data_IF_093321084966
#
_entry.id   IF_093321084966
#
_cell.length_a   1.000
_cell.length_b   1.000
_cell.length_c   1.000
_cell.angle_alpha   90.00
_cell.angle_beta   90.00
_cell.angle_gamma   90.00
#
_symmetry.space_group_name_H-M   'P 1'
#
loop_
_entity.id
_entity.type
_entity.pdbx_description
1 polymer ?
#
# COMPACT_ATOMS: atom_id res chain seq x y z
N UNK A 1 24.16 46.41 -37.89
CA UNK A 1 23.40 46.53 -37.13
C UNK A 1 22.51 45.40 -36.74
N UNK A 2 21.86 45.14 -37.70
CA UNK A 2 20.55 44.53 -37.31
C UNK A 2 20.82 42.89 -37.03
N UNK A 3 21.92 42.43 -37.74
CA UNK A 3 22.17 40.79 -37.62
C UNK A 3 22.94 40.84 -36.19
N UNK A 4 23.63 41.91 -35.94
CA UNK A 4 23.98 41.96 -34.36
C UNK A 4 22.89 41.04 -33.24
N UNK A 5 21.49 41.85 -33.26
CA UNK A 5 20.49 41.41 -31.95
C UNK A 5 19.90 40.38 -32.40
N UNK A 6 19.83 39.39 -33.76
CA UNK A 6 19.26 38.24 -33.90
C UNK A 6 20.33 36.96 -33.25
N UNK A 7 21.53 37.78 -32.98
CA UNK A 7 22.62 36.18 -32.28
C UNK A 7 22.04 36.51 -30.86
N UNK A 8 21.96 37.55 -29.85
CA UNK A 8 21.61 37.75 -28.71
C UNK A 8 20.24 37.49 -28.47
N UNK A 9 19.60 37.06 -29.51
CA UNK A 9 18.31 36.58 -28.96
C UNK A 9 18.09 35.36 -29.40
N UNK A 10 18.86 34.55 -29.85
CA UNK A 10 18.96 33.42 -29.95
C UNK A 10 19.32 32.73 -28.76
N UNK A 11 20.45 33.45 -27.91
CA UNK A 11 21.19 32.75 -26.86
C UNK A 11 20.36 32.83 -25.40
N UNK A 12 19.29 33.67 -25.28
CA UNK A 12 18.60 33.69 -24.19
C UNK A 12 17.70 32.30 -23.85
N UNK A 13 17.30 31.42 -25.08
CA UNK A 13 16.25 30.46 -25.00
C UNK A 13 16.75 29.63 -24.70
N UNK A 14 18.32 28.89 -24.38
CA UNK A 14 18.60 28.40 -23.51
C UNK A 14 18.75 27.96 -21.75
N UNK A 15 17.57 28.25 -21.24
CA UNK A 15 17.23 28.58 -19.99
C UNK A 15 17.33 27.37 -19.73
N UNK A 16 18.05 26.62 -19.48
CA UNK A 16 18.51 25.50 -18.42
C UNK A 16 17.15 25.01 -17.72
N UNK A 17 16.31 23.98 -18.19
CA UNK A 17 15.49 23.01 -17.60
C UNK A 17 16.84 22.24 -16.26
N UNK A 18 16.44 22.86 -15.48
CA UNK A 18 17.33 22.63 -13.80
C UNK A 18 16.13 20.84 -13.49
N UNK A 19 17.05 19.95 -13.74
CA UNK A 19 16.07 18.50 -13.56
C UNK A 19 15.64 18.73 -11.91
N UNK A 20 13.82 18.86 -12.21
CA UNK A 20 13.38 18.74 -11.09
C UNK A 20 13.67 17.62 -10.29
N UNK A 21 14.69 17.79 -9.13
CA UNK A 21 15.04 16.67 -8.44
C UNK A 21 13.50 15.54 -8.20
N UNK A 22 13.18 14.74 -8.05
CA UNK A 22 12.00 13.97 -7.92
C UNK A 22 12.00 13.83 -6.45
N UNK A 23 10.93 13.97 -5.63
CA UNK A 23 10.52 13.13 -4.59
C UNK A 23 10.99 12.19 -4.49
N UNK A 24 11.71 11.73 -3.11
CA UNK A 24 12.01 9.97 -3.23
C UNK A 24 10.47 9.97 -2.65
N UNK A 25 9.72 9.15 -2.81
CA UNK A 25 8.57 8.36 -2.24
C UNK A 25 9.30 7.88 -1.13
N UNK A 26 8.06 7.10 -0.01
CA UNK A 26 8.66 6.59 1.02
C UNK A 26 7.31 5.32 0.84
N UNK A 27 8.42 4.45 0.25
CA UNK A 27 7.08 3.03 -0.20
C UNK A 27 7.25 2.55 0.96
N UNK A 28 5.88 1.51 1.48
CA UNK A 28 5.77 0.93 2.79
C UNK A 28 4.94 -0.61 2.28
N UNK A 29 4.61 -0.60 0.92
CA UNK A 29 4.12 -1.67 0.54
C UNK A 29 3.30 -1.84 -1.13
N UNK A 30 3.08 -2.46 -1.76
CA UNK A 30 2.66 -2.60 -3.30
C UNK A 30 1.04 -3.84 -2.96
N UNK A 31 0.44 -2.95 -3.72
CA UNK A 31 -1.22 -2.73 -3.89
C UNK A 31 -1.90 -4.08 -4.99
N UNK A 32 -2.34 -4.75 -4.66
CA UNK A 32 -2.73 -6.02 -5.31
C UNK A 32 -4.36 -6.43 -5.15
N UNK A 33 -5.11 -6.66 -6.56
CA UNK A 33 -6.33 -7.52 -6.70
C UNK A 33 -6.29 -8.86 -7.14
N UNK A 34 -7.67 -9.57 -7.13
CA UNK A 34 -7.68 -11.14 -7.82
C UNK A 34 -9.47 -11.36 -7.54
N UNK A 35 -9.67 -11.49 -8.69
CA UNK A 35 -10.93 -12.24 -8.58
C UNK A 35 -11.50 -13.39 -7.85
N UNK A 36 -12.07 -13.34 -6.63
CA UNK A 36 -12.62 -14.35 -6.04
C UNK A 36 -13.83 -14.96 -6.93
N UNK A 37 -13.59 -16.39 -7.26
CA UNK A 37 -14.45 -17.12 -8.31
C UNK A 37 -15.46 -17.91 -6.78
N UNK A 38 -15.03 -17.65 -5.49
CA UNK A 38 -16.05 -18.03 -4.44
C UNK A 38 -17.16 -16.97 -4.30
N UNK A 39 -16.68 -16.02 -4.40
CA UNK A 39 -17.44 -14.95 -4.17
C UNK A 39 -18.06 -13.98 -5.18
N UNK A 40 -17.68 -14.52 -6.06
CA UNK A 40 -17.98 -13.57 -7.32
C UNK A 40 -18.00 -12.19 -7.43
N UNK A 41 -16.56 -11.56 -6.63
CA UNK A 41 -16.13 -10.10 -6.76
C UNK A 41 -14.44 -10.22 -7.07
N UNK A 42 -14.08 -8.98 -7.12
CA UNK A 42 -13.00 -8.57 -7.46
C UNK A 42 -12.59 -8.02 -5.62
N UNK A 43 -11.29 -8.78 -4.91
CA UNK A 43 -10.66 -8.54 -3.82
C UNK A 43 -9.75 -8.06 -4.14
N UNK A 44 -9.02 -6.43 -3.11
CA UNK A 44 -8.53 -5.72 -3.10
C UNK A 44 -7.44 -6.72 -1.74
N UNK A 45 -5.89 -6.54 -2.05
CA UNK A 45 -5.14 -6.86 -0.61
C UNK A 45 -4.00 -6.08 -0.77
N UNK A 46 -3.49 -5.61 -0.06
CA UNK A 46 -1.75 -5.57 0.03
C UNK A 46 -0.92 -6.06 0.48
N UNK A 47 0.52 -5.75 -0.09
CA UNK A 47 1.11 -7.17 0.82
C UNK A 47 2.81 -5.97 0.80
N UNK A 48 3.28 -6.61 2.42
CA UNK A 48 4.58 -5.62 2.62
C UNK A 48 5.34 -6.44 2.92
N UNK A 49 7.06 -6.77 2.03
CA UNK A 49 7.79 -7.78 2.27
C UNK A 49 9.05 -7.07 2.81
N UNK A 50 9.41 -7.54 3.80
CA UNK A 50 11.01 -7.22 4.64
C UNK A 50 12.16 -7.06 3.65
N UNK A 51 12.63 -6.02 3.82
CA UNK A 51 14.42 -6.06 2.64
C UNK A 51 14.88 -6.92 2.83
N UNK A 52 14.92 -7.88 2.04
CA UNK A 52 16.12 -8.74 2.14
C UNK A 52 17.60 -8.51 1.76
N UNK A 53 18.50 -9.22 2.94
CA UNK A 53 19.90 -8.46 3.01
C UNK A 53 20.22 -9.26 2.35
N UNK A 54 21.96 -8.48 1.64
CA UNK A 54 22.42 -9.28 0.57
C UNK A 54 23.17 -11.00 1.60
N UNK A 55 22.46 -12.65 0.55
CA UNK A 55 22.63 -13.61 0.71
C UNK A 55 21.47 -14.57 1.48
N UNK A 56 20.44 -13.52 1.07
CA UNK A 56 19.19 -13.70 2.07
C UNK A 56 18.18 -14.30 1.10
N UNK A 57 18.53 -14.10 -0.08
CA UNK A 57 17.67 -14.15 -1.60
C UNK A 57 17.23 -15.15 -1.67
N UNK A 58 16.83 -16.27 -0.92
CA UNK A 58 15.92 -17.87 -0.75
C UNK A 58 15.49 -17.85 0.46
N UNK A 59 15.42 -17.18 1.33
CA UNK A 59 14.91 -16.87 2.75
C UNK A 59 13.61 -17.10 2.45
N UNK A 60 12.82 -17.97 3.33
CA UNK A 60 11.60 -17.45 3.54
C UNK A 60 10.88 -16.81 4.76
N UNK A 61 9.78 -15.93 4.56
CA UNK A 61 9.49 -15.35 5.83
C UNK A 61 8.21 -15.95 6.12
N UNK A 62 7.89 -15.84 7.18
CA UNK A 62 6.61 -16.33 7.72
C UNK A 62 5.55 -14.79 7.74
N UNK A 63 4.17 -15.44 7.17
CA UNK A 63 3.11 -14.53 6.54
C UNK A 63 2.55 -14.16 7.66
N UNK A 64 2.43 -12.59 8.11
CA UNK A 64 1.55 -12.14 8.54
C UNK A 64 0.31 -11.89 8.12
N UNK A 65 -1.32 -12.39 7.88
CA UNK A 65 -2.53 -12.03 7.39
C UNK A 65 -3.45 -10.69 8.09
N UNK A 66 -3.38 -10.13 7.61
CA UNK A 66 -4.06 -8.72 8.71
C UNK A 66 -5.67 -8.65 8.14
N UNK A 67 -6.23 -8.46 8.76
CA UNK A 67 -7.76 -7.92 8.10
C UNK A 67 -8.04 -6.56 8.58
N UNK A 68 -9.10 -6.05 7.94
CA UNK A 68 -9.05 -4.51 8.28
C UNK A 68 -8.06 -3.39 7.43
N UNK A 69 -7.42 -4.66 6.43
CA UNK A 69 -6.38 -3.53 5.98
C UNK A 69 -6.67 -2.31 5.66
N UNK A 70 -7.41 -2.27 5.04
CA UNK A 70 -7.38 -0.33 4.67
C UNK A 70 -6.92 0.73 5.87
N UNK A 71 -7.35 0.03 6.87
CA UNK A 71 -7.38 0.37 8.55
C UNK A 71 -6.21 0.64 9.05
N UNK A 72 -5.44 -1.17 9.46
CA UNK A 72 -4.60 -0.84 10.22
C UNK A 72 -3.37 -1.36 9.38
N UNK A 73 -3.00 -1.45 7.56
CA UNK A 73 -1.66 -1.83 6.89
C UNK A 73 -0.81 -0.94 7.27
N UNK A 74 -0.64 0.54 7.74
CA UNK A 74 0.49 1.07 8.09
C UNK A 74 1.11 0.69 9.13
N UNK A 75 0.34 0.78 10.31
CA UNK A 75 0.29 0.60 11.55
C UNK A 75 1.37 -0.57 12.22
N UNK A 76 0.71 -1.51 11.53
CA UNK A 76 0.94 -3.07 11.57
C UNK A 76 2.78 -3.45 10.79
N UNK A 77 3.04 -2.79 9.68
CA UNK A 77 4.04 -2.70 9.08
C UNK A 77 5.62 -1.58 9.93
N UNK A 78 4.51 -0.61 10.13
CA UNK A 78 5.56 0.15 11.04
C UNK A 78 5.53 -0.81 12.67
N UNK A 79 5.36 -1.60 13.29
CA UNK A 79 5.63 -2.46 14.12
C UNK A 79 6.14 -3.82 14.15
N UNK A 80 5.47 -4.50 12.69
CA UNK A 80 6.35 -5.47 12.60
C UNK A 80 8.21 -4.88 11.85
N UNK A 81 8.71 -3.84 11.18
CA UNK A 81 10.01 -3.58 10.89
C UNK A 81 10.28 -3.38 12.42
N UNK A 82 9.53 -2.47 13.19
CA UNK A 82 10.45 -2.10 14.47
C UNK A 82 10.57 -3.45 15.10
N UNK A 83 9.57 -4.39 15.46
CA UNK A 83 10.44 -5.61 16.47
C UNK A 83 10.95 -5.92 15.46
N UNK A 84 11.30 -6.26 14.18
CA UNK A 84 11.83 -7.10 13.75
C UNK A 84 13.72 -6.57 13.45
N UNK A 85 13.17 -5.08 13.96
CA UNK A 85 14.81 -5.09 13.79
C UNK A 85 15.85 -5.16 14.69
N UNK A 86 17.02 -4.67 14.50
CA UNK A 86 18.51 -5.25 15.27
C UNK A 86 18.86 -4.97 16.54
N UNK A 87 18.00 -3.65 16.94
CA UNK A 87 18.04 -2.97 18.28
C UNK A 87 16.92 -3.74 19.16
N UNK A 88 15.97 -4.29 18.85
CA UNK A 88 14.87 -5.06 19.22
C UNK A 88 14.80 -6.51 18.47
N UNK A 89 15.09 -6.95 18.28
CA UNK A 89 15.10 -8.61 17.72
C UNK A 89 13.90 -9.23 18.62
N UNK A 90 13.08 -8.18 18.71
CA UNK A 90 12.00 -9.11 19.20
C UNK A 90 10.86 -10.37 18.17
N UNK A 91 10.58 -10.18 17.45
CA UNK A 91 10.41 -10.95 16.04
C UNK A 91 10.71 -11.25 15.00
N UNK A 92 10.75 -12.35 14.34
CA UNK A 92 11.49 -12.65 13.11
C UNK A 92 11.16 -11.06 12.04
N UNK A 93 11.41 -10.79 10.79
CA UNK A 93 10.74 -10.55 9.44
C UNK A 93 9.78 -11.15 9.30
N UNK A 94 8.55 -10.39 8.54
CA UNK A 94 7.87 -11.25 7.87
C UNK A 94 7.24 -10.45 7.10
N UNK A 95 6.52 -10.97 6.34
CA UNK A 95 5.65 -10.37 5.24
C UNK A 95 4.06 -10.27 5.58
N UNK A 96 3.40 -8.92 5.47
CA UNK A 96 2.06 -8.88 5.82
C UNK A 96 1.55 -8.61 4.45
N UNK A 97 0.45 -9.50 5.10
CA UNK A 97 -0.60 -9.42 3.65
C UNK A 97 -1.98 -8.74 4.33
N UNK A 98 -2.77 -7.67 3.78
CA UNK A 98 -3.28 -6.84 3.71
C UNK A 98 -4.61 -7.43 3.85
N UNK A 99 -5.72 -8.05 3.98
CA UNK A 99 -6.75 -7.82 3.27
C UNK A 99 -7.84 -6.90 3.37
N UNK A 100 -8.50 -6.48 2.38
CA UNK A 100 -9.00 -5.55 2.79
C UNK A 100 -10.44 -5.27 2.48
N UNK A 101 -11.26 -4.46 3.22
CA UNK A 101 -13.08 -4.68 2.89
C UNK A 101 -13.38 -4.18 1.97
N UNK A 102 -14.52 -5.27 1.28
CA UNK A 102 -15.63 -4.92 0.43
C UNK A 102 -16.77 -4.10 1.19
N UNK A 103 -17.16 -5.31 1.85
CA UNK A 103 -18.30 -5.08 2.97
C UNK A 103 -18.08 -5.90 3.95
N UNK A 104 -17.48 -5.03 5.00
CA UNK A 104 -17.15 -5.26 6.11
C UNK A 104 -18.20 -5.98 7.40
N UNK A 105 -19.28 -5.33 6.70
CA UNK A 105 -20.04 -6.57 8.41
C UNK A 105 -20.36 -7.57 7.80
N UNK A 106 -20.75 -7.97 6.12
CA UNK A 106 -20.63 -9.14 5.12
C UNK A 106 -19.36 -9.96 5.08
N UNK A 107 -18.34 -9.48 5.58
CA UNK A 107 -17.54 -10.22 5.64
C UNK A 107 -17.17 -11.12 6.61
N UNK A 108 -17.69 -10.08 7.79
CA UNK A 108 -17.08 -10.66 9.26
C UNK A 108 -18.73 -10.91 10.33
N UNK A 109 -19.35 -11.08 9.56
CA UNK A 109 -20.40 -11.43 10.22
C UNK A 109 -20.95 -12.57 9.20
N UNK A 110 -21.42 -14.33 10.35
CA UNK A 110 -21.90 -15.20 9.44
C UNK A 110 -23.09 -15.67 9.31
N UNK A 111 -23.63 -14.59 9.28
CA UNK A 111 -25.33 -14.47 9.53
C UNK A 111 -25.81 -12.99 8.83
N UNK A 112 -26.25 -12.61 7.75
CA UNK A 112 -27.14 -11.48 7.50
C UNK A 112 -28.17 -10.50 8.47
N UNK A 113 -27.69 -9.92 9.34
CA UNK A 113 -28.38 -8.80 9.99
C UNK A 113 -28.92 -8.03 9.63
N UNK A 114 -30.12 -7.55 9.21
CA UNK A 114 -31.05 -6.64 8.91
C UNK A 114 -30.75 -5.19 9.47
N UNK A 115 -30.58 -5.62 10.78
CA UNK A 115 -30.20 -4.68 11.97
C UNK A 115 -29.11 -4.02 12.52
N UNK A 116 -28.50 -2.70 12.03
CA UNK A 116 -27.77 -2.15 12.50
C UNK A 116 -27.79 -1.80 14.54
N UNK A 117 -26.23 -1.71 14.70
CA UNK A 117 -26.57 -1.78 16.13
C UNK A 117 -26.99 -0.49 16.76
N UNK A 118 -27.33 0.27 16.27
CA UNK A 118 -28.08 1.47 16.45
C UNK A 118 -29.92 1.18 16.56
N UNK A 119 -30.39 -0.27 16.12
CA UNK A 119 -31.63 -0.72 15.53
C UNK A 119 -32.26 -0.28 14.08
N UNK A 120 -31.24 0.60 14.05
CA UNK A 120 -31.67 0.89 12.17
C UNK A 120 -31.71 -0.29 10.52
N UNK A 121 -32.75 -0.52 10.19
CA UNK A 121 -32.69 -1.63 9.03
C UNK A 121 -31.41 -1.24 8.07
N UNK A 122 -30.75 -1.89 7.18
CA UNK A 122 -30.00 -1.43 6.06
C UNK A 122 -30.93 -1.48 5.03
N UNK A 123 -30.54 -0.64 4.30
CA UNK A 123 -31.11 -0.18 2.80
C UNK A 123 -30.97 -1.25 1.93
N UNK A 124 -31.95 -2.57 1.23
CA UNK A 124 -31.60 -3.31 0.89
C UNK A 124 -31.45 -5.24 1.14
N UNK A 125 -31.76 -5.19 2.29
CA UNK A 125 -31.92 -6.63 3.38
C UNK A 125 -33.72 -7.04 3.36
N UNK A 126 -34.01 -6.57 1.99
CA UNK A 126 -35.39 -7.18 2.18
C UNK A 126 -36.15 -7.78 0.56
#
# INVERSE_FOLDING_TARGET
>A
MKSFYIVLLITITWTSSLPVQGQDSINIGTRHSLFSNILNEERMYWIYEPEKQPGEEEKDYPVLYLLDGDVFFHSVVGFTRFFASSRVSSLPPCVVVAVLNTDRTRDFTPTSSAARRDGSIQPGDT
#
